data_IF_242282277869
#
_entry.id   IF_242282277869
#
_cell.length_a   1.000
_cell.length_b   1.000
_cell.length_c   1.000
_cell.angle_alpha   90.00
_cell.angle_beta   90.00
_cell.angle_gamma   90.00
#
_symmetry.space_group_name_H-M   'P 1'
#
loop_
_entity.id
_entity.type
_entity.pdbx_description
1 polymer ?
#
# COMPACT_ATOMS: atom_id res chain seq x y z
N UNK A 1 -45.85 20.44 5.89
CA UNK A 1 -46.36 18.99 6.05
C UNK A 1 -44.89 18.52 5.78
N UNK A 2 -43.40 18.76 7.10
CA UNK A 2 -42.09 18.17 6.90
C UNK A 2 -42.55 16.99 7.47
N UNK A 3 -41.74 16.04 5.76
CA UNK A 3 -41.77 14.51 5.94
C UNK A 3 -40.09 13.93 6.76
N UNK A 4 -40.60 13.53 8.41
CA UNK A 4 -38.79 13.58 9.34
C UNK A 4 -38.64 12.45 8.33
N UNK A 5 -37.41 12.60 8.40
CA UNK A 5 -36.70 11.21 7.80
C UNK A 5 -36.69 9.68 8.26
N UNK A 6 -37.13 8.88 7.35
CA UNK A 6 -37.80 7.53 7.88
C UNK A 6 -36.43 6.95 8.98
N UNK A 7 -36.32 6.80 9.99
CA UNK A 7 -34.93 5.92 10.66
C UNK A 7 -35.11 5.08 11.06
N UNK A 8 -34.79 4.44 9.68
CA UNK A 8 -34.30 2.37 10.06
C UNK A 8 -34.40 2.46 11.20
N UNK A 9 -34.94 1.50 12.15
CA UNK A 9 -34.23 1.06 13.33
C UNK A 9 -33.34 0.18 13.52
N UNK A 10 -31.92 0.70 13.55
CA UNK A 10 -30.81 -0.50 13.62
C UNK A 10 -31.43 -1.70 14.72
N UNK A 11 -31.40 -2.83 14.07
CA UNK A 11 -31.99 -4.42 14.34
C UNK A 11 -30.61 -4.36 15.03
N UNK A 12 -31.18 -4.33 17.07
CA UNK A 12 -30.61 -4.67 17.92
C UNK A 12 -29.72 -6.47 17.99
N UNK A 13 -28.54 -6.00 17.01
CA UNK A 13 -27.39 -7.48 16.61
C UNK A 13 -26.72 -7.29 17.92
N UNK A 14 -26.39 -8.72 18.25
CA UNK A 14 -25.66 -9.23 19.42
C UNK A 14 -24.27 -9.50 19.08
N UNK A 15 -23.85 -8.05 18.90
CA UNK A 15 -22.38 -8.01 18.78
C UNK A 15 -22.17 -7.94 17.63
N UNK A 16 -20.85 -7.80 17.18
CA UNK A 16 -20.02 -7.91 15.94
C UNK A 16 -19.79 -8.87 15.49
N UNK A 17 -19.86 -9.73 14.05
CA UNK A 17 -19.61 -10.60 13.97
C UNK A 17 -18.43 -10.93 12.84
N UNK A 18 -17.60 -11.97 12.36
CA UNK A 18 -16.38 -12.09 11.63
C UNK A 18 -16.13 -11.19 10.45
N UNK A 19 -18.21 -11.42 9.75
CA UNK A 19 -17.57 -10.69 8.50
C UNK A 19 -17.80 -9.09 8.54
N UNK A 20 -17.96 -8.29 9.68
CA UNK A 20 -18.02 -7.14 9.97
C UNK A 20 -16.42 -6.84 10.24
N UNK A 21 -15.75 -7.43 11.16
CA UNK A 21 -14.34 -7.51 11.13
C UNK A 21 -13.63 -7.98 9.85
N UNK A 22 -13.53 -8.69 9.10
CA UNK A 22 -13.16 -8.88 7.89
C UNK A 22 -13.80 -7.82 6.94
N UNK A 23 -14.61 -7.35 6.76
CA UNK A 23 -14.99 -5.86 6.31
C UNK A 23 -14.84 -4.73 6.17
N UNK A 24 -14.00 -4.49 7.91
CA UNK A 24 -13.33 -3.73 8.49
C UNK A 24 -12.10 -3.85 8.16
N UNK A 25 -11.19 -5.03 8.00
CA UNK A 25 -9.30 -5.28 7.48
C UNK A 25 -9.48 -5.00 6.14
N UNK A 26 -10.67 -4.86 5.16
CA UNK A 26 -10.27 -4.61 3.56
C UNK A 26 -9.58 -5.74 2.71
N UNK A 27 -10.16 -7.13 3.14
CA UNK A 27 -8.89 -7.76 2.22
C UNK A 27 -8.58 -7.68 0.67
N UNK A 28 -9.66 -7.11 0.14
CA UNK A 28 -8.69 -6.28 -1.61
C UNK A 28 -7.81 -5.49 -1.02
N UNK A 29 -7.31 -4.71 -0.30
CA UNK A 29 -5.98 -4.33 0.09
C UNK A 29 -4.99 -5.06 0.54
N UNK A 30 -5.19 -6.10 0.71
CA UNK A 30 -4.17 -6.64 0.80
C UNK A 30 -3.12 -7.40 -0.24
N UNK A 31 -3.41 -7.24 -1.27
CA UNK A 31 -3.26 -7.99 -2.42
C UNK A 31 -1.93 -7.03 -3.24
N UNK A 32 -1.29 -5.65 -2.57
CA UNK A 32 -0.36 -5.00 -2.69
C UNK A 32 0.76 -5.36 -1.86
N UNK A 33 0.62 -5.07 -0.89
CA UNK A 33 2.24 -5.76 0.10
C UNK A 33 2.49 -7.10 0.33
N UNK A 34 1.28 -7.40 -0.09
CA UNK A 34 1.64 -9.47 -0.29
C UNK A 34 2.36 -9.50 -1.41
N UNK A 35 1.98 -8.97 -2.65
CA UNK A 35 2.76 -8.70 -3.79
C UNK A 35 4.41 -8.22 -3.64
N UNK A 36 4.41 -7.23 -3.23
CA UNK A 36 5.72 -6.20 -2.95
C UNK A 36 6.55 -7.44 -1.64
N UNK A 37 6.46 -8.30 -0.79
CA UNK A 37 6.64 -9.07 0.13
C UNK A 37 6.76 -9.88 -0.39
N UNK A 38 6.09 -11.10 -1.65
CA UNK A 38 6.21 -11.99 -2.26
C UNK A 38 7.90 -11.47 -3.15
N UNK A 39 8.26 -10.18 -3.84
CA UNK A 39 8.77 -9.83 -4.38
C UNK A 39 10.44 -9.39 -3.65
N UNK A 40 10.00 -9.24 -2.43
CA UNK A 40 10.92 -9.68 -1.70
C UNK A 40 11.27 -11.12 -1.12
N UNK A 41 10.96 -11.77 -1.03
CA UNK A 41 11.24 -13.36 -0.82
C UNK A 41 11.68 -13.53 -1.97
N UNK A 42 11.56 -13.28 -3.32
CA UNK A 42 12.07 -13.93 -4.60
C UNK A 42 13.94 -13.50 -4.77
N UNK A 43 14.04 -12.24 -4.48
CA UNK A 43 14.87 -11.49 -4.31
C UNK A 43 16.45 -12.03 -3.09
N UNK A 44 15.90 -12.63 -2.51
CA UNK A 44 16.42 -13.31 -1.10
C UNK A 44 17.60 -14.35 -2.16
N UNK A 45 17.24 -15.35 -3.07
CA UNK A 45 17.65 -16.04 -3.53
C UNK A 45 17.51 -17.10 -2.79
N UNK A 46 16.91 -16.95 -1.62
CA UNK A 46 16.88 -17.92 -0.86
C UNK A 46 15.86 -19.50 -1.08
N UNK A 47 16.07 -21.03 -1.51
CA UNK A 47 15.14 -21.70 -1.68
C UNK A 47 13.84 -21.56 -0.73
N UNK A 48 12.92 -21.86 -0.92
CA UNK A 48 11.81 -22.21 -0.20
C UNK A 48 11.78 -23.15 0.21
N UNK A 49 12.55 -24.61 -0.03
CA UNK A 49 12.48 -25.58 0.68
C UNK A 49 12.86 -25.40 2.13
N UNK A 50 11.52 -26.39 3.20
CA UNK A 50 11.65 -25.87 5.22
C UNK A 50 11.39 -24.71 5.36
N UNK A 51 10.81 -23.70 3.98
CA UNK A 51 10.76 -22.42 4.47
C UNK A 51 9.20 -21.81 4.27
N UNK A 52 8.28 -22.74 4.03
CA UNK A 52 7.18 -22.60 3.84
C UNK A 52 6.28 -21.89 5.14
N UNK A 53 6.56 -22.54 6.09
CA UNK A 53 5.74 -21.86 7.08
C UNK A 53 5.92 -20.20 7.69
N UNK A 54 7.46 -19.85 7.26
CA UNK A 54 8.29 -18.64 7.59
C UNK A 54 7.52 -17.52 6.17
N UNK A 55 7.18 -18.18 5.12
CA UNK A 55 6.59 -17.77 4.15
C UNK A 55 4.84 -17.63 4.62
N UNK A 56 4.30 -18.23 4.57
CA UNK A 56 3.16 -18.01 4.98
C UNK A 56 2.76 -17.00 6.49
N UNK A 57 3.55 -16.94 7.33
CA UNK A 57 3.54 -16.42 8.41
C UNK A 57 4.21 -14.97 7.73
N UNK A 58 4.88 -14.37 7.19
CA UNK A 58 4.96 -13.29 6.52
C UNK A 58 4.10 -12.95 5.38
N UNK A 59 3.33 -13.53 4.97
CA UNK A 59 2.28 -12.62 4.25
C UNK A 59 0.74 -12.63 5.10
N UNK A 60 0.84 -13.26 6.02
CA UNK A 60 0.17 -13.11 6.53
C UNK A 60 0.42 -12.28 8.07
N UNK A 61 1.55 -11.66 8.26
CA UNK A 61 2.09 -10.87 8.91
C UNK A 61 2.01 -9.51 8.21
N UNK A 62 2.30 -8.86 6.47
CA UNK A 62 2.19 -8.49 5.76
C UNK A 62 0.82 -7.80 5.02
N UNK A 63 -0.29 -8.97 4.74
CA UNK A 63 -1.45 -8.76 4.62
C UNK A 63 -2.71 -8.30 5.52
N UNK A 64 -2.83 -9.90 6.31
CA UNK A 64 -3.82 -9.22 7.12
C UNK A 64 -3.35 -8.52 8.45
N UNK A 65 -2.25 -8.68 8.80
CA UNK A 65 -2.25 -8.14 10.17
C UNK A 65 -1.89 -6.41 10.10
N UNK A 66 -0.48 -6.67 9.15
CA UNK A 66 -0.34 -4.92 8.86
C UNK A 66 -0.98 -4.32 8.09
N UNK A 67 -1.48 -4.46 6.98
CA UNK A 67 -2.14 -3.87 6.23
C UNK A 67 -3.38 -3.62 6.43
N UNK A 68 -4.57 -5.14 7.02
CA UNK A 68 -6.14 -5.25 7.38
C UNK A 68 -5.75 -4.60 8.50
N UNK A 69 -5.01 -4.48 9.42
CA UNK A 69 -4.79 -3.49 11.05
C UNK A 69 -5.08 -2.24 10.13
N UNK A 70 -3.99 -1.76 9.37
CA UNK A 70 -4.11 0.11 9.16
C UNK A 70 -5.39 0.30 8.49
N UNK A 71 -6.75 -0.91 7.84
CA UNK A 71 -7.47 -0.04 7.08
C UNK A 71 -8.67 0.01 8.84
N UNK A 72 -8.10 -0.69 9.37
CA UNK A 72 -9.41 -0.59 10.84
C UNK A 72 -8.52 0.90 11.38
N UNK A 73 -7.22 0.97 11.35
CA UNK A 73 -6.76 2.48 12.28
C UNK A 73 -7.58 3.59 11.17
N UNK A 74 -7.82 3.66 10.11
CA UNK A 74 -8.29 4.18 9.10
C UNK A 74 -9.25 4.34 9.22
N UNK A 75 -10.12 3.38 9.42
CA UNK A 75 -11.64 3.38 9.19
C UNK A 75 -12.07 4.25 11.09
N UNK A 76 -11.25 3.61 11.64
CA UNK A 76 -11.66 4.98 13.71
C UNK A 76 -11.29 6.11 13.22
N UNK A 77 -10.19 6.31 12.55
CA UNK A 77 -9.84 7.79 12.60
C UNK A 77 -10.90 8.80 11.64
N UNK A 78 -11.31 8.16 10.80
CA UNK A 78 -12.57 8.58 9.54
C UNK A 78 -13.91 8.26 9.67
N UNK A 79 -13.97 7.41 11.17
CA UNK A 79 -15.36 7.33 11.09
C UNK A 79 -16.83 8.49 11.26
N UNK A 80 -16.09 9.78 11.37
CA UNK A 80 -16.97 10.78 11.36
C UNK A 80 -17.40 11.48 10.19
N UNK A 81 -16.58 11.44 9.37
CA UNK A 81 -16.10 11.60 8.36
C UNK A 81 -17.46 10.89 6.90
N UNK A 82 -16.52 9.37 7.75
CA UNK A 82 -17.49 7.91 6.96
C UNK A 82 -18.62 7.98 7.21
N UNK A 83 -19.11 8.65 8.47
CA UNK A 83 -20.94 8.35 9.02
C UNK A 83 -21.74 9.60 7.86
N UNK A 84 -20.68 10.38 7.14
CA UNK A 84 -21.50 10.97 6.14
C UNK A 84 -21.61 10.47 4.19
N UNK A 85 -20.34 9.81 4.68
CA UNK A 85 -19.99 9.23 2.65
C UNK A 85 -20.02 7.95 2.72
N UNK A 86 -19.76 7.32 3.86
CA UNK A 86 -19.70 5.46 3.40
C UNK A 86 -20.53 5.16 4.87
N UNK A 87 -22.01 5.38 5.02
CA UNK A 87 -23.04 4.95 6.53
C UNK A 87 -22.94 3.93 6.41
N UNK A 88 -22.88 2.58 5.33
CA UNK A 88 -22.80 1.66 5.33
C UNK A 88 -21.68 0.71 5.85
N UNK A 89 -20.77 1.40 6.18
CA UNK A 89 -19.40 0.83 6.74
C UNK A 89 -19.45 0.21 8.16
N UNK A 90 -18.97 -0.44 8.67
CA UNK A 90 -18.71 -1.42 9.76
C UNK A 90 -18.94 -0.23 11.16
N UNK A 91 -18.34 0.93 11.35
CA UNK A 91 -18.50 1.66 11.97
C UNK A 91 -19.56 2.67 12.17
N UNK A 92 -19.49 2.99 11.32
CA UNK A 92 -20.81 4.21 11.05
C UNK A 92 -21.81 3.62 11.25
N UNK A 93 -22.02 2.35 10.34
CA UNK A 93 -23.30 1.42 10.56
C UNK A 93 -23.71 0.84 11.57
N UNK A 94 -22.82 0.74 13.20
CA UNK A 94 -22.98 0.73 14.46
C UNK A 94 -23.09 -1.06 14.38
N UNK A 95 -22.27 -1.77 13.13
CA UNK A 95 -22.14 -3.19 13.53
C UNK A 95 -21.07 -3.51 13.74
N UNK A 96 -19.82 -2.42 14.19
CA UNK A 96 -18.82 -2.32 15.13
C UNK A 96 -19.10 -1.40 16.08
N UNK A 97 -19.79 -1.17 17.41
CA UNK A 97 -20.01 -0.59 17.99
C UNK A 97 -19.31 0.24 19.25
N UNK A 98 -19.43 1.84 19.25
CA UNK A 98 -18.57 1.89 20.27
C UNK A 98 -17.22 2.54 20.10
N UNK A 99 -16.58 1.77 20.79
CA UNK A 99 -14.90 2.05 20.77
C UNK A 99 -14.10 0.94 20.43
N UNK A 100 -14.76 -0.18 19.91
CA UNK A 100 -14.46 -1.71 19.18
C UNK A 100 -13.43 -1.47 18.22
N UNK A 101 -13.51 -0.56 17.39
CA UNK A 101 -12.72 -0.58 16.29
C UNK A 101 -11.48 0.07 16.42
N UNK A 102 -11.76 0.58 17.70
CA UNK A 102 -9.98 1.34 18.17
C UNK A 102 -9.25 0.19 19.11
N UNK A 103 -10.52 -0.90 19.82
CA UNK A 103 -9.31 -1.90 20.04
C UNK A 103 -9.26 -2.69 19.48
N UNK A 104 -9.72 -3.03 18.08
CA UNK A 104 -9.33 -3.99 17.37
C UNK A 104 -7.98 -3.56 16.58
N UNK A 105 -8.23 -2.13 15.93
CA UNK A 105 -7.16 -1.64 15.74
C UNK A 105 -5.84 -1.50 16.88
N UNK A 106 -5.73 -1.22 18.36
CA UNK A 106 -4.89 -1.87 19.02
C UNK A 106 -4.18 -3.26 19.03
N UNK A 107 -5.17 -3.95 18.98
CA UNK A 107 -5.22 -5.47 19.77
C UNK A 107 -4.40 -6.15 18.24
N UNK A 108 -5.10 -5.41 16.81
CA UNK A 108 -4.16 -6.14 15.49
C UNK A 108 -2.52 -5.03 15.53
N UNK A 109 -2.07 -4.19 16.11
CA UNK A 109 -1.17 -3.98 16.19
C UNK A 109 0.04 -4.58 16.82
N UNK A 110 -0.73 -4.70 18.42
CA UNK A 110 0.13 -5.77 19.12
C UNK A 110 0.20 -6.70 18.59
N UNK A 111 -0.63 -7.41 18.52
CA UNK A 111 -0.71 -8.92 17.40
C UNK A 111 0.48 -8.64 16.08
N UNK A 112 0.52 -7.95 15.33
CA UNK A 112 1.18 -7.65 14.39
C UNK A 112 2.66 -7.32 15.19
N UNK A 113 3.10 -7.08 15.77
CA UNK A 113 4.51 -6.61 16.70
C UNK A 113 4.63 -8.24 17.06
N UNK A 114 4.11 -8.67 18.15
CA UNK A 114 4.28 -10.08 18.12
C UNK A 114 4.67 -10.64 17.56
N UNK A 115 3.63 -11.29 16.60
CA UNK A 115 4.37 -12.12 15.57
C UNK A 115 5.27 -11.67 14.41
N UNK A 116 5.94 -10.27 14.51
CA UNK A 116 6.83 -9.85 13.69
C UNK A 116 8.15 -10.23 14.52
N UNK A 117 8.18 -9.84 15.87
CA UNK A 117 9.21 -10.44 16.35
C UNK A 117 9.51 -11.79 16.78
N UNK A 118 8.56 -12.74 16.72
CA UNK A 118 8.71 -14.30 16.82
C UNK A 118 9.05 -14.79 15.63
N UNK A 119 8.86 -14.35 14.13
CA UNK A 119 9.72 -14.40 13.18
C UNK A 119 11.06 -14.14 12.66
N UNK A 120 11.70 -12.94 13.49
CA UNK A 120 12.77 -12.20 14.07
C UNK A 120 12.89 -10.74 14.28
N UNK A 121 13.82 -10.17 15.05
CA UNK A 121 14.61 -9.33 14.96
C UNK A 121 14.51 -8.38 14.41
N UNK A 122 14.93 -8.77 12.85
CA UNK A 122 14.84 -7.36 12.06
C UNK A 122 13.22 -7.38 11.36
N UNK A 123 12.81 -8.41 11.31
CA UNK A 123 11.22 -8.68 10.75
C UNK A 123 10.06 -7.62 11.63
N UNK A 124 10.56 -7.84 13.20
CA UNK A 124 9.98 -6.90 14.25
C UNK A 124 10.12 -5.68 14.20
N UNK A 125 11.56 -5.65 13.69
CA UNK A 125 12.02 -3.81 13.48
C UNK A 125 11.37 -3.15 12.02
N UNK A 126 10.98 -4.01 11.30
CA UNK A 126 10.26 -3.45 9.91
C UNK A 126 8.97 -3.49 10.46
N UNK A 127 8.33 -4.59 11.56
CA UNK A 127 7.06 -4.06 11.61
C UNK A 127 6.66 -3.19 12.54
N UNK A 128 7.59 -2.92 13.57
CA UNK A 128 7.33 -1.58 14.45
C UNK A 128 7.43 -0.63 13.17
N UNK A 129 8.02 -0.14 11.91
CA UNK A 129 8.20 0.80 11.09
C UNK A 129 6.72 0.78 9.95
N UNK A 130 6.35 -0.60 9.62
CA UNK A 130 4.74 -0.47 9.36
C UNK A 130 3.62 0.05 9.94
N UNK A 131 3.44 -0.21 11.43
CA UNK A 131 2.53 -0.31 12.24
C UNK A 131 2.64 1.62 12.53
N UNK A 132 4.03 2.28 12.79
CA UNK A 132 4.10 3.37 13.03
C UNK A 132 3.74 4.05 11.50
N UNK A 133 3.94 3.85 10.88
CA UNK A 133 3.20 4.57 9.30
C UNK A 133 1.89 4.33 9.33
N UNK A 134 1.32 3.16 9.93
CA UNK A 134 0.00 3.20 9.65
C UNK A 134 -0.86 4.05 10.23
N UNK A 135 -0.27 3.91 11.62
CA UNK A 135 -0.68 4.95 12.47
C UNK A 135 -0.74 6.51 12.31
N UNK A 136 0.49 6.84 11.78
CA UNK A 136 0.97 8.31 11.57
C UNK A 136 0.35 8.60 10.95
N UNK A 137 -0.26 7.60 9.58
CA UNK A 137 -1.12 8.08 8.35
C UNK A 137 -2.13 8.85 8.95
N UNK A 138 -2.92 7.98 9.32
CA UNK A 138 -4.49 7.99 9.93
C UNK A 138 -4.73 9.12 11.10
N UNK A 139 -3.85 8.60 12.08
CA UNK A 139 -3.86 9.54 13.43
C UNK A 139 -3.40 11.10 13.68
N UNK A 140 -4.08 11.95 14.42
CA UNK A 140 -3.15 13.22 14.70
C UNK A 140 -2.51 13.10 16.06
N UNK A 141 -1.08 14.05 15.51
CA UNK A 141 -1.01 15.26 15.35
C UNK A 141 -0.23 14.74 13.42
N UNK A 142 -0.17 13.97 12.76
CA UNK A 142 0.53 13.90 12.29
C UNK A 142 -0.89 13.98 10.67
N UNK A 143 -1.40 12.81 11.10
CA UNK A 143 -2.22 12.14 10.27
C UNK A 143 -1.78 13.03 8.34
N UNK A 144 -0.71 12.16 7.93
CA UNK A 144 0.21 12.44 6.48
C UNK A 144 -0.96 12.27 5.46
N UNK A 145 -1.76 10.98 5.59
CA UNK A 145 -2.98 11.29 4.70
C UNK A 145 -3.70 12.23 4.19
N UNK A 146 -3.91 13.40 5.11
CA UNK A 146 -4.45 14.86 5.00
C UNK A 146 -3.11 15.96 4.05
N UNK A 147 -2.05 15.29 3.80
CA UNK A 147 -0.85 16.10 2.88
C UNK A 147 -1.26 14.86 1.79
N UNK A 148 -1.69 15.91 0.08
CA UNK A 148 -1.14 15.14 -0.68
C UNK A 148 0.46 14.71 -1.32
N UNK A 149 1.14 14.76 -0.75
CA UNK A 149 2.80 14.62 -0.80
C UNK A 149 2.60 13.56 0.37
N UNK A 150 2.78 13.62 1.32
CA UNK A 150 3.36 12.88 2.73
C UNK A 150 2.08 11.34 2.46
N UNK A 151 1.07 11.69 1.96
CA UNK A 151 0.06 10.64 2.10
C UNK A 151 0.51 9.55 1.65
N UNK A 152 0.49 9.93 -0.25
CA UNK A 152 0.91 8.97 -1.17
C UNK A 152 2.59 8.26 -0.54
N UNK A 153 3.34 9.52 -0.35
CA UNK A 153 4.71 8.57 -0.23
C UNK A 153 4.86 7.98 0.99
N UNK A 154 4.21 7.72 2.56
CA UNK A 154 4.07 6.76 3.41
C UNK A 154 3.67 5.49 3.28
N UNK A 155 2.18 6.28 2.41
CA UNK A 155 1.28 4.74 1.44
C UNK A 155 2.31 3.43 1.09
N UNK A 156 3.17 4.39 -0.19
CA UNK A 156 3.95 3.78 -1.13
C UNK A 156 5.23 3.08 -0.44
N UNK A 157 5.71 3.68 0.62
CA UNK A 157 6.34 3.22 1.36
C UNK A 157 6.55 2.32 2.39
N UNK A 158 4.73 1.95 2.63
CA UNK A 158 4.63 1.09 3.84
C UNK A 158 4.06 -0.18 2.96
N UNK A 159 3.74 0.22 1.54
CA UNK A 159 2.65 -0.96 0.60
C UNK A 159 4.17 -1.78 0.19
N UNK A 160 5.37 -1.03 -0.81
CA UNK A 160 5.88 -1.40 -1.28
C UNK A 160 7.42 -1.94 -0.75
N UNK A 161 7.83 -0.67 0.10
CA UNK A 161 9.11 -0.58 0.77
C UNK A 161 9.04 -1.29 1.59
N UNK A 162 8.37 -1.28 2.59
CA UNK A 162 8.36 -2.11 3.82
C UNK A 162 7.87 -3.52 3.61
N UNK A 163 7.44 -3.69 3.20
CA UNK A 163 6.73 -5.15 2.80
C UNK A 163 7.99 -5.74 2.24
N UNK A 164 8.39 -5.47 0.86
CA UNK A 164 9.60 -6.08 0.17
C UNK A 164 10.71 -6.29 1.08
N UNK A 165 11.30 -5.25 1.87
CA UNK A 165 12.28 -5.58 2.86
C UNK A 165 11.88 -6.57 4.02
N UNK A 166 10.86 -6.68 4.72
CA UNK A 166 9.83 -8.05 5.26
C UNK A 166 9.79 -8.91 4.63
N UNK A 167 9.72 -9.34 3.39
CA UNK A 167 9.71 -10.36 2.42
C UNK A 167 11.33 -10.88 2.36
N UNK A 168 12.18 -10.12 2.06
CA UNK A 168 13.88 -10.58 2.34
C UNK A 168 14.21 -11.10 3.38
N UNK A 169 13.79 -9.92 4.99
CA UNK A 169 14.10 -10.41 5.67
C UNK A 169 13.83 -11.75 6.16
N UNK A 170 12.52 -12.18 6.44
CA UNK A 170 12.11 -13.16 6.43
C UNK A 170 12.77 -14.26 6.15
N UNK A 171 13.24 -14.60 4.82
CA UNK A 171 13.93 -15.19 3.68
C UNK A 171 15.35 -15.60 4.49
N UNK A 172 16.19 -14.43 4.26
CA UNK A 172 17.88 -13.70 4.76
C UNK A 172 17.66 -14.49 6.03
N UNK A 173 17.04 -14.19 7.26
CA UNK A 173 16.51 -14.93 8.63
C UNK A 173 17.66 -13.23 9.21
N UNK A 174 17.91 -12.50 8.41
CA UNK A 174 18.36 -11.20 9.03
C UNK A 174 18.04 -9.60 7.89
N UNK A 175 19.19 -9.36 8.04
CA UNK A 175 18.98 -7.76 7.54
C UNK A 175 19.71 -8.15 5.72
N UNK A 176 18.51 -8.05 4.65
CA UNK A 176 18.58 -8.03 3.31
C UNK A 176 19.75 -7.40 2.64
N UNK A 177 20.33 -8.00 1.84
CA UNK A 177 21.18 -7.22 0.98
C UNK A 177 20.90 -5.47 0.31
N UNK A 178 22.00 -5.32 0.50
CA UNK A 178 22.18 -4.14 0.35
C UNK A 178 21.05 -3.66 -1.18
N UNK A 179 21.62 -4.30 -2.30
CA UNK A 179 21.62 -4.20 -3.34
C UNK A 179 19.75 -4.40 -3.52
N UNK A 180 19.20 -5.32 -3.09
CA UNK A 180 17.63 -5.35 -2.82
C UNK A 180 17.03 -4.03 -1.81
N UNK A 181 17.75 -3.50 -0.89
CA UNK A 181 17.10 -2.58 -0.39
C UNK A 181 17.38 -1.21 -1.13
N UNK A 182 18.36 -1.44 -1.79
CA UNK A 182 18.80 0.20 -2.91
C UNK A 182 17.33 -0.27 -4.07
N UNK A 183 16.54 -1.38 -4.92
CA UNK A 183 15.56 -1.81 -5.42
C UNK A 183 14.55 -1.48 -4.84
N UNK A 184 14.51 -1.97 -3.63
CA UNK A 184 12.75 -2.10 -3.49
C UNK A 184 12.32 -0.10 -2.87
N UNK A 185 13.69 0.36 -2.28
CA UNK A 185 13.49 1.85 -2.33
C UNK A 185 13.72 2.84 -3.31
N UNK A 186 13.53 2.38 -4.89
CA UNK A 186 13.18 2.64 -5.99
C UNK A 186 12.06 2.82 -6.36
N UNK A 187 11.70 1.44 -6.19
CA UNK A 187 10.16 1.20 -6.27
C UNK A 187 9.26 1.51 -5.35
N UNK A 188 9.43 1.78 -3.78
CA UNK A 188 9.09 2.67 -3.66
C UNK A 188 8.60 3.86 -3.58
N UNK A 189 9.60 4.89 -3.77
CA UNK A 189 9.37 5.89 -4.57
C UNK A 189 8.39 6.26 -6.03
N UNK A 190 8.65 5.12 -6.54
CA UNK A 190 8.01 4.92 -7.72
C UNK A 190 6.76 4.88 -7.76
N UNK A 191 6.27 4.21 -6.58
CA UNK A 191 4.84 3.71 -6.38
C UNK A 191 4.22 4.92 -5.50
N UNK A 192 4.94 6.32 -5.27
CA UNK A 192 4.34 7.47 -4.99
C UNK A 192 3.25 7.96 -6.05
N UNK A 193 3.74 7.82 -7.20
CA UNK A 193 3.07 8.03 -8.30
C UNK A 193 1.75 7.38 -8.50
N UNK A 194 2.00 5.73 -8.43
CA UNK A 194 0.61 5.14 -8.55
C UNK A 194 -0.28 5.84 -7.45
N UNK A 195 0.23 5.83 -6.01
CA UNK A 195 -0.80 6.59 -5.28
C UNK A 195 -1.62 8.02 -5.43
N UNK A 196 -0.73 8.81 -6.07
CA UNK A 196 -0.83 9.93 -6.72
C UNK A 196 -2.43 10.07 -7.92
N UNK A 197 -2.06 9.10 -8.39
CA UNK A 197 -3.29 8.60 -9.35
C UNK A 197 -4.51 8.25 -8.95
N UNK A 198 -4.36 7.38 -7.20
CA UNK A 198 -5.33 6.41 -7.00
C UNK A 198 -6.08 8.09 -6.52
N UNK A 199 -5.55 9.19 -6.04
CA UNK A 199 -6.67 10.32 -5.53
C UNK A 199 -7.53 11.41 -6.87
N UNK A 200 -6.56 10.88 -8.02
CA UNK A 200 -8.16 11.48 -9.21
C UNK A 200 -9.41 10.88 -9.33
N UNK A 201 -9.48 9.95 -8.45
CA UNK A 201 -11.65 9.42 -8.34
C UNK A 201 -11.98 10.06 -7.32
N UNK A 202 -11.03 10.93 -6.24
CA UNK A 202 -11.94 11.54 -5.43
C UNK A 202 -11.77 13.20 -5.18
N UNK A 203 -11.07 13.50 -6.20
CA UNK A 203 -10.35 15.16 -6.70
C UNK A 203 -11.98 16.07 -6.06
N UNK A 204 -13.19 15.90 -6.41
CA UNK A 204 -14.39 16.13 -6.36
C UNK A 204 -15.09 16.40 -4.73
N UNK A 205 -14.63 15.18 -4.00
CA UNK A 205 -14.93 15.24 -2.87
C UNK A 205 -13.65 15.87 -1.98
N UNK A 206 -12.30 15.39 -2.37
CA UNK A 206 -11.74 15.73 -1.19
C UNK A 206 -11.82 17.64 -1.38
N UNK A 207 -11.61 17.93 -2.22
CA UNK A 207 -11.86 19.80 -2.75
C UNK A 207 -13.38 20.08 -1.25
N UNK A 208 -14.00 19.41 -1.57
CA UNK A 208 -15.32 19.70 -0.67
C UNK A 208 -15.21 19.45 0.91
N UNK A 209 -14.22 18.48 1.29
CA UNK A 209 -14.22 18.22 2.54
C UNK A 209 -12.69 18.04 3.14
N UNK A 210 -12.01 19.24 2.37
CA UNK A 210 -11.18 19.67 2.90
C UNK A 210 -9.79 19.34 2.92
N UNK A 211 -9.67 17.80 2.33
CA UNK A 211 -8.79 17.14 1.75
C UNK A 211 -7.65 17.86 0.61
N UNK A 212 -6.34 17.59 1.43
CA UNK A 212 -4.92 18.75 0.44
C UNK A 212 -4.85 17.16 -0.68
N UNK A 213 -5.24 16.61 -1.03
CA UNK A 213 -4.78 15.43 -2.44
C UNK A 213 -3.99 16.40 -3.69
N UNK A 214 -3.02 15.48 -3.76
CA UNK A 214 -1.96 16.38 -5.28
C UNK A 214 -2.99 17.06 -5.94
N UNK A 215 -3.85 16.30 -6.75
CA UNK A 215 -4.42 17.18 -7.80
C UNK A 215 -5.26 18.02 -7.17
N UNK A 216 -5.61 18.40 -6.02
CA UNK A 216 -6.42 19.18 -5.49
C UNK A 216 -5.85 20.68 -5.17
N UNK A 217 -4.12 20.19 -4.74
CA UNK A 217 -3.22 21.22 -4.37
C UNK A 217 -2.54 21.85 -5.44
N UNK A 218 -2.34 21.38 -6.61
CA UNK A 218 -1.40 21.51 -8.10
C UNK A 218 -2.17 21.61 -9.14
N UNK A 219 -3.70 21.15 -8.99
CA UNK A 219 -4.59 20.89 -10.36
C UNK A 219 -4.14 19.36 -11.27
N UNK A 220 -4.98 19.03 -11.68
CA UNK A 220 -4.62 17.34 -12.07
C UNK A 220 -3.58 17.35 -13.05
N UNK A 221 -3.78 18.40 -14.17
CA UNK A 221 -2.35 18.11 -15.24
C UNK A 221 -1.16 18.08 -14.41
N UNK A 222 -0.97 18.83 -13.32
CA UNK A 222 0.42 19.00 -12.97
C UNK A 222 0.67 17.96 -12.09
N UNK A 223 -0.24 17.40 -10.95
CA UNK A 223 -0.69 16.14 -10.46
C UNK A 223 -0.28 15.00 -11.46
N UNK A 224 -0.77 15.10 -12.51
CA UNK A 224 -0.47 13.77 -13.47
C UNK A 224 1.15 13.80 -13.89
N UNK A 225 1.42 14.71 -14.35
CA UNK A 225 3.26 15.30 -14.67
C UNK A 225 3.91 14.58 -13.84
N UNK A 226 3.97 14.78 -12.57
CA UNK A 226 4.45 14.44 -11.14
C UNK A 226 4.67 13.45 -11.41
N UNK A 227 2.94 12.47 -10.91
CA UNK A 227 3.04 11.54 -10.88
C UNK A 227 3.45 10.13 -11.90
N UNK A 228 3.66 10.74 -13.12
CA UNK A 228 4.34 9.83 -14.37
C UNK A 228 6.02 9.63 -13.90
N UNK A 229 6.43 11.14 -13.37
CA UNK A 229 7.95 11.07 -13.81
C UNK A 229 8.62 10.53 -12.07
N UNK A 230 7.78 10.42 -11.33
CA UNK A 230 8.28 9.94 -10.18
C UNK A 230 8.05 8.22 -10.29
N UNK A 231 6.83 7.65 -11.36
CA UNK A 231 7.28 6.56 -11.84
C UNK A 231 8.24 5.68 -12.52
N UNK A 232 8.43 7.07 -13.74
CA UNK A 232 9.47 6.38 -14.42
C UNK A 232 11.07 6.63 -13.93
N UNK A 233 11.18 7.91 -13.14
CA UNK A 233 12.84 8.26 -13.02
C UNK A 233 13.37 6.71 -12.23
N UNK A 234 12.79 6.18 -11.39
CA UNK A 234 13.31 5.21 -9.94
C UNK A 234 13.31 4.24 -10.88
N UNK A 235 12.52 3.87 -12.06
CA UNK A 235 12.71 2.70 -12.58
C UNK A 235 14.01 2.61 -13.98
N UNK A 236 14.11 3.93 -13.99
CA UNK A 236 15.53 4.35 -14.97
C UNK A 236 16.57 3.98 -14.30
N UNK A 237 16.74 4.22 -12.77
CA UNK A 237 17.62 3.83 -11.73
C UNK A 237 17.62 2.53 -11.71
N UNK A 238 16.65 1.50 -10.98
CA UNK A 238 16.53 -0.11 -11.26
C UNK A 238 17.38 -0.32 -12.89
N UNK A 239 17.08 -0.15 -13.55
CA UNK A 239 17.34 -0.54 -15.06
C UNK A 239 19.41 0.03 -15.09
N UNK A 240 19.75 0.96 -14.94
CA UNK A 240 20.93 0.96 -14.78
C UNK A 240 21.47 0.49 -13.59
N UNK A 241 20.91 0.04 -12.33
CA UNK A 241 21.51 -0.86 -11.35
C UNK A 241 21.35 -1.90 -11.88
N UNK A 242 20.74 -2.79 -12.69
CA UNK A 242 20.25 -4.28 -12.74
C UNK A 242 21.45 -4.59 -14.21
N UNK A 243 21.34 -2.97 -15.15
CA UNK A 243 23.00 -3.69 -15.79
C UNK A 243 24.30 -3.30 -15.22
N UNK A 244 24.65 -2.70 -14.57
CA UNK A 244 25.98 -2.26 -13.75
C UNK A 244 26.00 -3.56 -13.33
N UNK A 245 24.97 -4.49 -12.87
CA UNK A 245 25.19 -5.33 -11.76
C UNK A 245 25.51 -6.83 -13.06
N UNK A 246 25.45 -6.70 -14.26
CA UNK A 246 25.57 -7.75 -15.13
C UNK A 246 24.01 -8.48 -15.10
N UNK A 247 22.87 -7.94 -14.61
CA UNK A 247 21.85 -8.52 -14.84
C UNK A 247 21.16 -8.03 -15.98
N UNK A 248 21.60 -8.17 -17.38
CA UNK A 248 21.31 -7.53 -18.32
C UNK A 248 20.25 -7.60 -18.69
N UNK A 249 19.25 -8.78 -18.78
CA UNK A 249 17.78 -9.77 -19.05
C UNK A 249 17.19 -9.09 -17.78
N UNK A 250 17.29 -8.98 -17.01
CA UNK A 250 15.64 -8.34 -16.09
C UNK A 250 16.02 -6.62 -16.39
N UNK A 251 17.25 -6.32 -16.49
CA UNK A 251 17.42 -4.57 -17.22
C UNK A 251 16.61 -3.99 -18.05
N UNK A 252 16.68 -5.69 -19.49
CA UNK A 252 16.16 -5.44 -20.69
C UNK A 252 14.66 -4.82 -20.78
N UNK A 253 14.00 -6.31 -19.48
CA UNK A 253 12.75 -6.46 -19.31
C UNK A 253 12.11 -4.96 -18.48
N UNK A 254 12.67 -4.84 -17.12
CA UNK A 254 12.22 -3.34 -16.88
C UNK A 254 12.18 -2.62 -18.11
N UNK A 255 12.95 -2.15 -18.81
CA UNK A 255 13.03 -1.16 -19.61
C UNK A 255 11.86 -1.00 -20.75
N UNK A 256 11.77 -2.44 -21.41
CA UNK A 256 10.62 -2.66 -22.38
C UNK A 256 9.40 -2.44 -21.32
N UNK A 257 9.00 -3.18 -19.62
CA UNK A 257 7.84 -2.53 -19.47
C UNK A 257 7.82 -0.85 -18.92
N UNK A 258 8.75 0.05 -18.35
CA UNK A 258 8.65 1.32 -18.73
C UNK A 258 8.51 1.58 -20.19
N UNK A 259 9.05 1.41 -21.05
CA UNK A 259 8.26 1.89 -22.51
C UNK A 259 7.20 1.88 -22.82
N UNK A 260 6.44 0.79 -22.53
CA UNK A 260 5.04 0.28 -22.60
C UNK A 260 4.14 1.50 -21.61
N UNK A 261 4.86 1.31 -20.33
CA UNK A 261 4.35 2.03 -19.65
C UNK A 261 4.01 3.48 -20.11
N UNK A 262 5.09 4.44 -20.65
CA UNK A 262 5.45 5.81 -20.83
C UNK A 262 4.55 5.73 -22.26
N UNK A 263 3.24 5.16 -23.01
CA UNK A 263 3.16 5.16 -24.14
C UNK A 263 1.31 5.08 -23.05
N UNK A 264 1.53 4.46 -22.38
CA UNK A 264 0.04 4.14 -21.57
C UNK A 264 -0.02 5.70 -20.78
N UNK A 265 1.44 6.43 -20.30
CA UNK A 265 1.07 7.90 -19.42
C UNK A 265 0.64 8.61 -20.60
N UNK A 266 0.98 8.95 -21.85
CA UNK A 266 0.53 10.00 -22.66
C UNK A 266 -1.33 9.78 -23.04
N UNK A 267 -1.33 8.79 -22.15
CA UNK A 267 -3.13 8.97 -22.21
C UNK A 267 -3.93 9.84 -21.08
N UNK A 268 -2.79 9.27 -19.77
CA UNK A 268 -2.76 10.03 -18.82
C UNK A 268 -2.97 11.27 -18.57
N UNK A 269 -1.78 12.26 -19.61
CA UNK A 269 -1.41 13.13 -19.60
C UNK A 269 -2.42 14.11 -20.41
N UNK A 270 -2.86 13.43 -21.35
CA UNK A 270 -4.33 13.95 -22.36
C UNK A 270 -5.44 14.44 -21.70
N UNK A 271 -6.05 13.61 -21.00
CA UNK A 271 -7.20 13.27 -19.85
C UNK A 271 -6.76 12.95 -18.61
N UNK A 272 -6.02 13.61 -17.37
CA UNK A 272 -5.72 12.67 -16.56
C UNK A 272 -6.95 11.98 -15.58
N UNK A 273 -7.70 12.67 -15.19
CA UNK A 273 -9.09 12.05 -14.43
C UNK A 273 -9.71 10.76 -14.89
N UNK A 274 -9.84 11.20 -16.53
CA UNK A 274 -10.46 10.52 -17.23
C UNK A 274 -9.91 9.14 -17.48
N UNK A 275 -8.47 9.27 -17.49
CA UNK A 275 -7.72 8.15 -17.60
C UNK A 275 -6.46 7.44 -16.81
N UNK A 276 -6.41 8.01 -15.23
CA UNK A 276 -6.21 7.47 -14.12
C UNK A 276 -6.99 6.26 -13.80
N UNK A 277 -7.87 6.23 -14.14
CA UNK A 277 -8.54 4.22 -13.61
C UNK A 277 -7.74 3.58 -14.41
N UNK A 278 -7.97 3.80 -16.03
CA UNK A 278 -6.94 2.73 -16.93
C UNK A 278 -5.88 2.44 -16.50
N UNK A 279 -5.20 3.78 -16.68
CA UNK A 279 -3.81 3.20 -15.99
C UNK A 279 -3.22 2.46 -15.13
N UNK A 280 -4.22 3.20 -13.80
CA UNK A 280 -4.53 1.73 -12.74
C UNK A 280 -4.04 0.46 -13.13
N UNK A 281 -5.11 0.50 -13.80
CA UNK A 281 -5.85 -1.47 -14.31
C UNK A 281 -4.09 -2.20 -15.39
N UNK A 282 -3.75 -0.91 -15.86
CA UNK A 282 -2.84 -1.46 -17.39
C UNK A 282 -1.43 -0.91 -16.77
N UNK A 283 -0.88 0.30 -16.45
CA UNK A 283 0.58 0.47 -16.47
C UNK A 283 1.05 0.10 -14.68
N UNK A 284 -0.21 0.64 -14.35
CA UNK A 284 0.00 -0.33 -12.44
C UNK A 284 0.71 -1.94 -12.66
N UNK A 285 0.08 -2.26 -13.68
CA UNK A 285 0.14 -3.90 -14.20
C UNK A 285 1.54 -4.29 -14.06
N UNK A 286 2.19 -3.32 -15.18
CA UNK A 286 3.23 -3.39 -15.83
C UNK A 286 3.85 -3.19 -14.82
N UNK A 287 4.24 -1.92 -13.93
CA UNK A 287 5.00 -1.41 -12.62
C UNK A 287 5.20 -3.05 -11.77
N UNK A 288 4.59 -3.35 -11.80
CA UNK A 288 4.40 -4.81 -10.68
C UNK A 288 5.13 -5.81 -11.12
N UNK A 289 4.66 -6.18 -12.21
CA UNK A 289 5.91 -6.79 -13.34
C UNK A 289 7.07 -6.21 -13.21
N UNK A 290 7.39 -5.27 -13.25
CA UNK A 290 8.80 -4.74 -13.49
C UNK A 290 9.28 -4.91 -12.09
N UNK A 291 8.82 -5.49 -11.07
CA UNK A 291 9.09 -5.35 -9.65
C UNK A 291 9.28 -6.85 -9.50
N UNK A 292 8.71 -7.53 -9.71
CA UNK A 292 9.04 -8.97 -9.95
C UNK A 292 10.18 -9.50 -10.76
N UNK A 293 10.48 -9.01 -12.15
CA UNK A 293 11.63 -9.18 -12.95
C UNK A 293 12.62 -8.51 -12.19
N UNK A 294 12.60 -7.59 -11.50
CA UNK A 294 13.65 -7.06 -10.88
C UNK A 294 14.43 -7.80 -9.95
N UNK A 295 13.33 -8.51 -9.09
CA UNK A 295 13.33 -9.70 -8.10
C UNK A 295 14.34 -10.96 -8.53
N UNK A 296 13.25 -11.44 -9.30
CA UNK A 296 14.24 -12.40 -10.13
C UNK A 296 15.13 -12.06 -10.53
N UNK A 297 15.97 -11.09 -10.99
CA UNK A 297 17.07 -10.74 -11.76
C UNK A 297 18.24 -10.95 -10.03
N UNK A 298 17.73 -10.27 -9.00
CA UNK A 298 18.37 -9.95 -7.47
C UNK A 298 18.74 -11.63 -7.37
N UNK A 299 17.55 -12.69 -7.15
CA UNK A 299 18.05 -13.56 -7.04
C UNK A 299 18.91 -14.84 -7.60
N UNK A 300 19.52 -13.74 -9.17
CA UNK A 300 20.64 -14.82 -9.35
C UNK A 300 22.01 -14.53 -8.85
N UNK A 301 22.04 -13.41 -7.87
CA UNK A 301 23.46 -12.82 -7.65
C UNK A 301 22.94 -12.49 -6.11
N UNK A 302 22.24 -13.04 -5.34
CA UNK A 302 22.32 -13.17 -3.92
C UNK A 302 22.90 -14.12 -3.26
#
# INVERSE_FOLDING_TARGET
MEHAPFVIPAQARSGPQLRDVLELLKPVTWFPPMWAFMCGVVSSGVPLADRWGLLIAGMMLAGPLVCGNSQAINDWFDRHVDAVNEPQRPIPSGRIPGRLGLYIAIAGSVISLLVGFVIGPVVGAATVVGVAMAWAYSAPPLRFKANGWLGPLVCAGAYEGVSWFTGAAVMAGGMPDARIIWILCMYALGAHGIMVLNDFKAVKGDAQFGVNSLPVQIGERNAAEIACWTMALPQVVVIILLARWGLHWPSAMVAFSLAMQAVLMQRVLAAPAANAPFYNATGTTLYVLGMLTAAFGLAQIA
#
